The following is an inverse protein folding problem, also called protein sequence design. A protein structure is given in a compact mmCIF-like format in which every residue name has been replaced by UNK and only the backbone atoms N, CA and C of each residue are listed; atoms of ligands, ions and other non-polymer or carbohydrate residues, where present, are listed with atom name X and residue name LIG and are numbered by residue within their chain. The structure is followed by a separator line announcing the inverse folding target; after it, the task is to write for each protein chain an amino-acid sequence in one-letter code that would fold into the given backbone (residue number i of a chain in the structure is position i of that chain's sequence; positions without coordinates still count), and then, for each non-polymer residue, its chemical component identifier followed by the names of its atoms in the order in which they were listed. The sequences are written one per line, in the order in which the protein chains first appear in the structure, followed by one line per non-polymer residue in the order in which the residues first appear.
data_IF_861191082061
#
_entry.id   IF_861191082061
#
_cell.length_a   1.000
_cell.length_b   1.000
_cell.length_c   1.000
_cell.angle_alpha   90.00
_cell.angle_beta   90.00
_cell.angle_gamma   90.00
#
_symmetry.space_group_name_H-M   'P 1'
#
loop_
_entity.id
_entity.type
_entity.pdbx_description
1 polymer ?
2 water ?
#
# COMPACT_ATOMS: atom_id res chain seq x y z
N UNK A 18 -13.11 -3.70 19.20
CA UNK A 18 -12.41 -4.76 18.51
C UNK A 18 -10.93 -4.55 18.50
N UNK A 19 -10.22 -5.38 17.73
CA UNK A 19 -8.79 -5.32 17.71
C UNK A 19 -8.29 -5.86 16.41
N UNK A 20 -7.04 -5.60 16.07
CA UNK A 20 -6.44 -6.21 14.91
C UNK A 20 -5.23 -7.00 15.29
N UNK A 21 -5.00 -8.08 14.59
CA UNK A 21 -3.76 -8.80 14.66
C UNK A 21 -2.76 -8.14 13.73
N UNK A 22 -1.51 -8.10 14.11
CA UNK A 22 -0.48 -7.45 13.33
C UNK A 22 -0.29 -8.07 12.00
N UNK A 23 -0.26 -9.36 11.95
CA UNK A 23 -0.05 -10.03 10.72
C UNK A 23 -1.18 -9.72 9.81
N UNK A 24 -2.37 -9.79 10.34
CA UNK A 24 -3.55 -9.63 9.52
C UNK A 24 -3.65 -8.28 8.88
N UNK A 25 -3.42 -7.24 9.65
CA UNK A 25 -3.46 -5.91 9.12
C UNK A 25 -2.39 -5.65 8.11
N UNK A 26 -1.19 -6.17 8.32
CA UNK A 26 -0.13 -5.97 7.38
C UNK A 26 -0.43 -6.57 6.06
N UNK A 27 -1.00 -7.74 6.05
CA UNK A 27 -1.26 -8.40 4.81
C UNK A 27 -2.22 -7.55 4.04
N UNK A 28 -3.21 -7.03 4.70
CA UNK A 28 -4.20 -6.25 4.03
C UNK A 28 -3.65 -4.98 3.47
N UNK A 29 -2.91 -4.27 4.28
CA UNK A 29 -2.34 -3.03 3.88
C UNK A 29 -1.34 -3.28 2.80
N UNK A 30 -0.62 -4.35 2.96
CA UNK A 30 0.41 -4.71 2.03
C UNK A 30 -0.16 -5.03 0.68
N UNK A 31 -1.24 -5.80 0.68
CA UNK A 31 -1.86 -6.17 -0.55
C UNK A 31 -2.34 -4.96 -1.29
N UNK A 32 -2.97 -4.05 -0.60
CA UNK A 32 -3.51 -2.90 -1.25
C UNK A 32 -2.46 -2.00 -1.85
N UNK A 33 -1.48 -1.64 -1.09
CA UNK A 33 -0.47 -0.76 -1.60
C UNK A 33 0.26 -1.48 -2.73
N UNK A 34 0.07 -2.78 -2.78
CA UNK A 34 0.62 -3.61 -3.84
C UNK A 34 0.04 -3.30 -5.20
N UNK A 35 -1.24 -2.98 -5.22
CA UNK A 35 -1.97 -2.78 -6.47
C UNK A 35 -1.31 -1.64 -7.24
N UNK A 36 -0.73 -0.71 -6.53
CA UNK A 36 0.03 0.32 -7.19
C UNK A 36 1.46 -0.16 -7.43
N UNK A 37 1.80 -0.35 -8.69
CA UNK A 37 3.14 -0.82 -9.05
C UNK A 37 3.34 -2.28 -8.67
N UNK A 38 2.48 -2.77 -7.77
CA UNK A 38 2.56 -4.15 -7.32
C UNK A 38 2.86 -5.11 -8.45
N UNK A 39 2.14 -4.97 -9.56
CA UNK A 39 2.33 -5.83 -10.72
C UNK A 39 1.16 -6.79 -10.88
N UNK A 40 0.94 -7.62 -9.87
CA UNK A 40 -0.14 -8.60 -9.90
C UNK A 40 -0.95 -8.56 -8.62
N UNK A 41 -2.17 -9.09 -8.61
CA UNK A 41 -3.12 -8.78 -7.54
C UNK A 41 -2.66 -9.13 -6.12
N UNK A 42 -2.11 -10.31 -5.89
CA UNK A 42 -1.67 -10.58 -4.53
C UNK A 42 -0.30 -11.12 -4.79
N UNK A 43 0.57 -10.23 -5.22
CA UNK A 43 1.93 -10.57 -5.39
C UNK A 43 2.67 -10.71 -4.10
N UNK A 44 2.51 -9.75 -3.21
CA UNK A 44 3.25 -9.78 -1.96
C UNK A 44 2.88 -11.01 -1.20
N UNK A 45 1.62 -11.39 -1.27
CA UNK A 45 1.17 -12.50 -0.51
C UNK A 45 1.86 -13.75 -0.93
N UNK A 46 1.99 -13.94 -2.22
CA UNK A 46 2.66 -15.09 -2.80
C UNK A 46 4.13 -15.16 -2.47
N UNK A 47 4.81 -14.04 -2.42
CA UNK A 47 6.20 -14.07 -2.06
C UNK A 47 6.33 -14.54 -0.67
N UNK A 48 5.43 -14.12 0.18
CA UNK A 48 5.52 -14.46 1.56
C UNK A 48 5.43 -15.93 1.68
N UNK A 49 4.50 -16.49 0.95
CA UNK A 49 4.32 -17.87 0.99
C UNK A 49 5.53 -18.59 0.48
N UNK A 50 6.08 -18.17 -0.64
CA UNK A 50 7.29 -18.77 -1.15
C UNK A 50 8.45 -18.55 -0.22
N UNK A 51 8.65 -17.33 0.20
CA UNK A 51 9.76 -17.01 1.06
C UNK A 51 9.77 -17.68 2.40
N UNK A 52 8.61 -17.80 3.01
CA UNK A 52 8.52 -18.47 4.29
C UNK A 52 8.89 -19.92 4.13
N UNK A 53 8.44 -20.51 3.06
CA UNK A 53 8.76 -21.88 2.78
C UNK A 53 10.22 -22.16 2.54
N UNK A 54 10.92 -21.27 1.87
CA UNK A 54 12.33 -21.43 1.71
C UNK A 54 12.94 -21.34 3.05
N UNK A 55 12.52 -20.36 3.82
CA UNK A 55 13.09 -20.16 5.13
C UNK A 55 12.82 -21.31 6.03
N UNK A 56 11.67 -21.90 5.84
CA UNK A 56 11.19 -22.93 6.73
C UNK A 56 12.16 -24.07 6.64
N UNK A 57 12.80 -24.20 5.48
CA UNK A 57 13.68 -25.30 5.22
C UNK A 57 15.11 -25.05 5.56
N UNK A 58 15.43 -23.87 6.01
CA UNK A 58 16.78 -23.57 6.38
C UNK A 58 16.95 -23.66 7.86
N UNK A 59 15.93 -24.19 8.52
CA UNK A 59 16.00 -24.34 9.95
C UNK A 59 16.29 -23.04 10.66
N UNK A 60 15.58 -22.00 10.29
CA UNK A 60 15.75 -20.74 10.94
C UNK A 60 15.13 -20.72 12.31
N UNK A 61 15.58 -19.81 13.15
CA UNK A 61 14.98 -19.61 14.44
C UNK A 61 13.67 -18.89 14.31
N UNK A 62 12.84 -18.99 15.32
CA UNK A 62 11.50 -18.47 15.26
C UNK A 62 11.55 -16.99 15.09
N UNK A 63 12.49 -16.34 15.73
CA UNK A 63 12.62 -14.91 15.54
C UNK A 63 12.96 -14.60 14.12
N UNK A 64 13.83 -15.38 13.51
CA UNK A 64 14.20 -15.15 12.15
C UNK A 64 13.05 -15.33 11.22
N UNK A 65 12.26 -16.35 11.46
CA UNK A 65 11.10 -16.56 10.67
C UNK A 65 10.13 -15.44 10.82
N UNK A 66 10.09 -14.85 11.98
CA UNK A 66 9.23 -13.71 12.18
C UNK A 66 9.69 -12.57 11.35
N UNK A 67 10.97 -12.26 11.46
CA UNK A 67 11.54 -11.14 10.76
C UNK A 67 11.49 -11.34 9.28
N UNK A 68 11.63 -12.56 8.85
CA UNK A 68 11.49 -12.90 7.46
C UNK A 68 10.11 -12.66 6.94
N UNK A 69 9.12 -12.93 7.76
CA UNK A 69 7.75 -12.85 7.34
C UNK A 69 7.43 -11.44 6.96
N UNK A 70 7.83 -10.53 7.80
CA UNK A 70 7.67 -9.13 7.54
C UNK A 70 8.52 -8.57 6.42
N UNK A 71 9.75 -9.04 6.30
CA UNK A 71 10.61 -8.54 5.27
C UNK A 71 9.91 -8.84 3.98
N UNK A 72 9.37 -10.02 3.85
CA UNK A 72 8.73 -10.40 2.62
C UNK A 72 7.54 -9.57 2.30
N UNK A 73 6.73 -9.30 3.29
CA UNK A 73 5.55 -8.49 3.14
C UNK A 73 5.82 -7.04 2.81
N UNK A 74 6.87 -6.52 3.39
CA UNK A 74 7.19 -5.13 3.31
C UNK A 74 8.28 -4.78 2.33
N UNK A 75 8.59 -5.65 1.40
CA UNK A 75 9.73 -5.43 0.54
C UNK A 75 9.62 -4.18 -0.32
N UNK A 76 8.41 -3.89 -0.75
CA UNK A 76 8.13 -2.84 -1.69
C UNK A 76 7.68 -1.57 -1.04
N UNK A 77 7.91 -1.46 0.25
CA UNK A 77 7.44 -0.35 1.02
C UNK A 77 8.04 0.92 0.51
N UNK A 78 9.27 0.80 0.07
CA UNK A 78 10.01 1.89 -0.51
C UNK A 78 9.48 2.47 -1.80
N UNK A 79 8.85 1.54 -2.59
CA UNK A 79 8.56 2.01 -3.95
C UNK A 79 7.78 3.27 -3.97
N UNK A 80 8.37 4.31 -4.60
CA UNK A 80 7.72 5.61 -4.71
C UNK A 80 6.87 5.70 -5.97
N UNK A 81 6.90 4.64 -6.76
CA UNK A 81 6.16 4.54 -7.99
C UNK A 81 4.84 3.82 -7.80
N UNK A 82 3.88 4.11 -8.68
CA UNK A 82 2.53 3.57 -8.57
C UNK A 82 2.15 2.56 -9.68
N UNK A 83 1.96 3.07 -10.90
CA UNK A 83 1.73 2.32 -12.11
C UNK A 83 0.43 1.51 -12.04
N UNK A 104 6.03 2.44 -22.11
CA UNK A 104 7.09 1.51 -22.46
C UNK A 104 8.36 1.88 -21.71
N UNK A 105 8.20 2.42 -20.51
CA UNK A 105 9.32 3.06 -19.87
C UNK A 105 8.90 4.31 -19.13
N UNK A 106 9.84 4.91 -18.44
CA UNK A 106 9.58 6.16 -17.76
C UNK A 106 9.70 7.38 -18.62
N UNK A 107 8.86 8.34 -18.31
CA UNK A 107 8.84 9.62 -18.97
C UNK A 107 10.09 10.35 -18.60
N UNK A 108 10.57 11.17 -19.51
CA UNK A 108 11.75 11.96 -19.25
C UNK A 108 11.44 12.84 -18.08
N UNK A 109 10.26 13.41 -18.10
CA UNK A 109 9.88 14.34 -17.10
C UNK A 109 9.90 13.68 -15.77
N UNK A 110 9.37 12.48 -15.73
CA UNK A 110 9.27 11.75 -14.51
C UNK A 110 10.66 11.50 -14.00
N UNK A 111 11.54 11.15 -14.92
CA UNK A 111 12.91 10.86 -14.55
C UNK A 111 13.62 12.05 -14.01
N UNK A 112 13.47 13.18 -14.69
CA UNK A 112 14.09 14.40 -14.26
C UNK A 112 13.54 14.83 -12.94
N UNK A 113 12.25 14.73 -12.79
CA UNK A 113 11.61 15.15 -11.59
C UNK A 113 12.17 14.39 -10.44
N UNK A 114 12.36 13.10 -10.62
CA UNK A 114 12.91 12.28 -9.58
C UNK A 114 14.32 12.67 -9.22
N UNK A 115 15.17 12.92 -10.19
CA UNK A 115 16.54 13.25 -9.89
C UNK A 115 16.65 14.54 -9.14
N UNK A 116 15.88 15.51 -9.58
CA UNK A 116 15.90 16.81 -9.00
C UNK A 116 15.50 16.66 -7.56
N UNK A 117 14.31 16.11 -7.37
CA UNK A 117 13.68 16.03 -6.08
C UNK A 117 14.45 15.23 -5.06
N UNK A 118 15.46 14.50 -5.53
CA UNK A 118 16.29 13.69 -4.64
C UNK A 118 17.76 14.08 -4.72
N UNK A 119 18.18 14.55 -5.90
CA UNK A 119 19.57 14.95 -6.11
C UNK A 119 19.73 15.63 -7.47
N UNK A 120 20.58 16.66 -7.50
CA UNK A 120 21.30 17.10 -6.33
C UNK A 120 20.39 17.76 -5.31
N UNK A 121 20.63 17.47 -4.03
CA UNK A 121 19.83 18.04 -2.95
C UNK A 121 20.49 19.15 -2.12
N UNK A 122 19.89 20.32 -2.15
CA UNK A 122 20.29 21.47 -1.33
C UNK A 122 21.63 22.11 -1.68
N UNK A 123 21.75 22.56 -2.90
CA UNK A 123 22.97 23.16 -3.39
C UNK A 123 22.61 24.22 -4.39
N UNK A 124 23.56 25.05 -4.78
CA UNK A 124 23.18 26.07 -5.72
C UNK A 124 22.21 25.43 -6.68
N UNK A 125 21.18 26.15 -6.99
CA UNK A 125 20.37 25.85 -8.13
C UNK A 125 21.21 25.44 -9.28
N UNK A 126 22.14 26.27 -9.65
CA UNK A 126 22.96 25.95 -10.76
C UNK A 126 23.61 24.60 -10.59
N UNK A 127 23.93 24.21 -9.38
CA UNK A 127 24.61 22.94 -9.16
C UNK A 127 23.67 21.80 -9.40
N UNK A 128 22.47 21.96 -8.91
CA UNK A 128 21.46 20.95 -8.99
C UNK A 128 21.13 20.63 -10.42
N UNK A 129 21.11 21.62 -11.27
CA UNK A 129 20.86 21.36 -12.65
C UNK A 129 22.01 20.61 -13.26
N UNK A 130 23.21 21.01 -12.96
CA UNK A 130 24.32 20.33 -13.56
C UNK A 130 24.38 18.93 -13.08
N UNK A 131 24.19 18.73 -11.80
CA UNK A 131 24.20 17.42 -11.22
C UNK A 131 23.09 16.55 -11.72
N UNK A 132 21.91 17.09 -11.86
CA UNK A 132 20.80 16.29 -12.36
C UNK A 132 21.04 15.88 -13.79
N UNK A 133 21.68 16.73 -14.55
CA UNK A 133 22.00 16.41 -15.91
C UNK A 133 23.00 15.29 -15.95
N UNK A 134 23.95 15.30 -15.04
CA UNK A 134 24.97 14.29 -15.07
C UNK A 134 24.40 12.93 -14.83
N UNK A 135 23.49 12.84 -13.89
CA UNK A 135 22.80 11.61 -13.58
C UNK A 135 21.95 11.11 -14.73
N UNK A 136 21.34 12.03 -15.42
CA UNK A 136 20.43 11.72 -16.48
C UNK A 136 21.14 11.00 -17.57
N UNK A 137 22.41 11.28 -17.72
CA UNK A 137 23.04 10.94 -18.96
C UNK A 137 23.53 9.57 -18.84
N UNK A 138 23.67 9.12 -17.59
CA UNK A 138 24.15 7.77 -17.32
C UNK A 138 24.06 7.41 -15.83
N UNK A 139 23.81 6.14 -15.55
CA UNK A 139 23.64 5.15 -16.59
C UNK A 139 22.35 4.36 -16.44
N UNK A 140 22.28 3.53 -15.41
CA UNK A 140 23.39 3.39 -14.46
C UNK A 140 23.21 4.28 -13.23
N UNK A 141 23.95 5.39 -13.20
CA UNK A 141 23.87 6.32 -12.08
C UNK A 141 22.43 6.50 -11.62
N UNK A 142 21.54 6.74 -12.57
CA UNK A 142 20.16 6.93 -12.27
C UNK A 142 19.63 5.74 -11.54
N UNK A 143 19.91 4.56 -12.04
CA UNK A 143 19.39 3.36 -11.46
C UNK A 143 19.90 3.25 -10.06
N UNK A 144 21.13 3.61 -9.85
CA UNK A 144 21.68 3.56 -8.53
C UNK A 144 20.94 4.50 -7.61
N UNK A 145 20.59 5.67 -8.09
CA UNK A 145 19.85 6.60 -7.26
C UNK A 145 18.50 6.07 -6.95
N UNK A 146 17.87 5.45 -7.92
CA UNK A 146 16.55 4.96 -7.74
C UNK A 146 16.49 3.91 -6.66
N UNK A 147 17.39 2.94 -6.73
CA UNK A 147 17.38 1.90 -5.75
C UNK A 147 17.70 2.46 -4.40
N UNK A 148 18.69 3.31 -4.32
CA UNK A 148 19.17 3.73 -3.05
C UNK A 148 18.06 4.40 -2.33
N UNK A 149 17.32 5.18 -3.08
CA UNK A 149 16.23 5.89 -2.49
C UNK A 149 15.18 4.93 -2.02
N UNK A 150 14.82 4.00 -2.86
CA UNK A 150 13.77 3.06 -2.53
C UNK A 150 14.12 2.21 -1.36
N UNK A 151 15.31 1.65 -1.41
CA UNK A 151 15.75 0.75 -0.40
C UNK A 151 15.90 1.43 0.93
N UNK A 152 16.39 2.64 0.92
CA UNK A 152 16.51 3.42 2.12
C UNK A 152 15.15 3.77 2.69
N UNK A 153 14.21 4.06 1.79
CA UNK A 153 12.87 4.48 2.18
C UNK A 153 12.09 3.31 2.78
N UNK A 154 12.24 2.13 2.21
CA UNK A 154 11.54 0.98 2.69
C UNK A 154 12.08 0.56 4.02
N UNK A 155 13.38 0.66 4.15
CA UNK A 155 14.03 0.30 5.38
C UNK A 155 13.52 1.21 6.43
N UNK A 156 13.26 2.44 6.05
CA UNK A 156 12.71 3.39 6.96
C UNK A 156 11.32 3.07 7.42
N UNK A 157 10.52 2.55 6.53
CA UNK A 157 9.19 2.19 6.91
C UNK A 157 9.28 1.12 7.96
N UNK A 158 10.16 0.16 7.76
CA UNK A 158 10.20 -0.97 8.64
C UNK A 158 10.54 -0.50 10.00
N UNK A 159 11.46 0.42 10.11
CA UNK A 159 11.84 0.95 11.39
C UNK A 159 10.70 1.69 12.04
N UNK A 160 9.95 2.44 11.26
CA UNK A 160 8.87 3.20 11.80
C UNK A 160 7.86 2.27 12.36
N UNK A 161 7.73 1.12 11.73
CA UNK A 161 6.74 0.17 12.13
C UNK A 161 7.25 -0.71 13.23
N UNK A 162 8.43 -0.39 13.71
CA UNK A 162 8.97 -1.03 14.88
C UNK A 162 9.24 -2.48 14.60
N UNK A 163 9.76 -2.79 13.44
CA UNK A 163 10.36 -4.07 13.18
C UNK A 163 11.84 -3.96 13.43
N UNK A 164 12.51 -5.09 13.48
CA UNK A 164 13.91 -5.11 13.82
C UNK A 164 14.79 -4.63 12.71
N UNK A 165 16.02 -4.32 13.05
CA UNK A 165 16.98 -3.84 12.11
C UNK A 165 17.26 -4.87 11.06
N UNK A 166 17.10 -6.11 11.42
CA UNK A 166 17.29 -7.17 10.49
C UNK A 166 16.27 -7.07 9.41
N UNK A 167 15.05 -6.76 9.77
CA UNK A 167 14.02 -6.59 8.77
C UNK A 167 14.30 -5.42 7.89
N UNK A 168 14.67 -4.32 8.49
CA UNK A 168 14.96 -3.13 7.74
C UNK A 168 16.12 -3.40 6.87
N UNK A 169 17.09 -4.07 7.42
CA UNK A 169 18.23 -4.42 6.66
C UNK A 169 17.75 -5.68 6.13
N UNK A 170 17.49 -5.72 4.85
CA UNK A 170 16.93 -6.92 4.31
C UNK A 170 15.67 -6.54 3.64
N UNK A 171 15.35 -5.27 3.71
CA UNK A 171 14.45 -4.67 2.76
C UNK A 171 15.44 -3.84 1.97
N UNK A 172 16.44 -3.33 2.66
CA UNK A 172 17.46 -2.49 2.10
C UNK A 172 18.34 -3.12 1.07
N UNK A 173 18.62 -4.40 1.25
CA UNK A 173 19.52 -5.13 0.40
C UNK A 173 18.77 -6.04 -0.52
N UNK A 174 17.53 -5.73 -0.77
CA UNK A 174 16.71 -6.61 -1.54
C UNK A 174 17.33 -6.79 -2.89
N UNK A 175 17.90 -5.73 -3.42
CA UNK A 175 18.30 -5.69 -4.80
C UNK A 175 19.76 -5.97 -5.00
N UNK A 176 20.42 -6.44 -3.98
CA UNK A 176 21.73 -6.98 -4.12
C UNK A 176 21.63 -8.31 -4.80
N UNK A 177 22.74 -8.70 -5.41
CA UNK A 177 22.82 -9.87 -6.23
C UNK A 177 23.96 -10.68 -5.71
N UNK A 178 23.90 -11.97 -5.94
CA UNK A 178 24.85 -12.89 -5.35
C UNK A 178 26.24 -12.58 -5.81
N UNK A 179 26.35 -12.19 -7.07
CA UNK A 179 27.61 -11.97 -7.73
C UNK A 179 28.23 -10.61 -7.51
N UNK A 180 27.62 -9.83 -6.62
CA UNK A 180 28.13 -8.52 -6.29
C UNK A 180 27.78 -7.48 -7.34
N UNK A 181 26.77 -7.80 -8.15
CA UNK A 181 26.34 -6.91 -9.20
C UNK A 181 24.99 -6.24 -8.98
N UNK A 182 24.53 -6.24 -7.74
CA UNK A 182 23.28 -5.60 -7.39
C UNK A 182 23.50 -4.29 -6.69
N UNK A 183 22.46 -3.47 -6.65
CA UNK A 183 22.53 -2.20 -5.99
C UNK A 183 21.82 -2.18 -4.65
N UNK A 184 22.10 -1.23 -3.81
CA UNK A 184 22.99 -0.13 -4.12
C UNK A 184 24.39 -0.31 -3.63
N UNK A 185 24.69 -1.34 -2.89
CA UNK A 185 26.00 -1.48 -2.32
C UNK A 185 26.93 -2.46 -2.96
N UNK A 186 26.45 -3.20 -3.94
CA UNK A 186 27.29 -4.17 -4.57
C UNK A 186 27.85 -5.20 -3.61
N UNK A 187 27.02 -5.67 -2.71
CA UNK A 187 27.33 -6.77 -1.84
C UNK A 187 27.31 -8.05 -2.59
N UNK A 188 28.15 -9.00 -2.19
CA UNK A 188 28.22 -10.29 -2.87
C UNK A 188 28.20 -11.45 -1.89
N UNK A 189 27.57 -12.55 -2.29
CA UNK A 189 27.53 -13.76 -1.49
C UNK A 189 26.77 -13.62 -0.19
N UNK A 190 27.45 -13.89 0.91
CA UNK A 190 26.85 -13.83 2.20
C UNK A 190 27.07 -12.52 2.88
N UNK A 191 27.62 -11.59 2.14
CA UNK A 191 27.61 -10.20 2.51
C UNK A 191 26.18 -9.75 2.48
N UNK A 192 25.42 -10.31 1.55
CA UNK A 192 24.02 -10.04 1.45
C UNK A 192 23.24 -10.67 2.55
N UNK A 193 22.31 -9.95 3.13
CA UNK A 193 21.48 -10.52 4.19
C UNK A 193 20.63 -11.66 3.69
N UNK A 194 20.41 -12.63 4.55
CA UNK A 194 19.71 -13.82 4.16
C UNK A 194 18.30 -13.54 3.75
N UNK A 195 17.65 -12.60 4.41
CA UNK A 195 16.29 -12.28 4.09
C UNK A 195 16.12 -11.73 2.69
N UNK A 196 17.00 -10.85 2.29
CA UNK A 196 16.98 -10.29 0.97
C UNK A 196 17.19 -11.33 -0.09
N UNK A 197 18.05 -12.28 0.18
CA UNK A 197 18.29 -13.33 -0.75
C UNK A 197 17.06 -14.15 -0.95
N UNK A 198 16.40 -14.50 0.14
CA UNK A 198 15.17 -15.22 0.05
C UNK A 198 14.11 -14.41 -0.62
N UNK A 199 14.02 -13.16 -0.22
CA UNK A 199 12.99 -12.32 -0.74
C UNK A 199 13.11 -12.06 -2.21
N UNK A 200 14.30 -11.73 -2.67
CA UNK A 200 14.48 -11.45 -4.07
C UNK A 200 14.18 -12.64 -4.89
N UNK A 201 14.68 -13.77 -4.45
CA UNK A 201 14.45 -14.98 -5.14
C UNK A 201 13.00 -15.32 -5.14
N UNK A 202 12.36 -15.13 -4.01
CA UNK A 202 10.97 -15.46 -3.91
C UNK A 202 10.22 -14.62 -4.86
N UNK A 203 10.59 -13.35 -4.90
CA UNK A 203 9.91 -12.38 -5.71
C UNK A 203 9.98 -12.64 -7.18
N UNK A 204 11.17 -12.92 -7.68
CA UNK A 204 11.34 -13.15 -9.09
C UNK A 204 10.56 -14.37 -9.47
N UNK A 205 10.59 -15.37 -8.63
CA UNK A 205 9.95 -16.61 -8.97
C UNK A 205 8.49 -16.43 -9.16
N UNK A 206 7.88 -15.63 -8.30
CA UNK A 206 6.47 -15.45 -8.40
C UNK A 206 6.13 -14.79 -9.70
N UNK A 207 6.91 -13.80 -10.11
CA UNK A 207 6.55 -13.06 -11.30
C UNK A 207 6.54 -13.99 -12.48
N UNK A 208 7.54 -14.83 -12.58
CA UNK A 208 7.55 -15.83 -13.62
C UNK A 208 6.51 -16.88 -13.47
N UNK A 209 6.25 -17.24 -12.23
CA UNK A 209 5.39 -18.34 -11.96
C UNK A 209 4.08 -18.01 -12.57
N UNK A 210 3.73 -16.75 -12.56
CA UNK A 210 2.39 -16.33 -12.84
C UNK A 210 2.28 -15.80 -14.23
N UNK A 211 3.41 -15.39 -14.79
CA UNK A 211 3.45 -14.87 -16.15
C UNK A 211 3.56 -16.02 -17.14
N UNK A 212 4.20 -17.10 -16.70
CA UNK A 212 4.37 -18.28 -17.56
C UNK A 212 3.96 -19.55 -16.82
N UNK A 213 4.89 -20.50 -16.72
CA UNK A 213 4.63 -21.76 -16.04
C UNK A 213 5.72 -22.09 -15.05
N UNK A 214 5.33 -22.58 -13.87
CA UNK A 214 6.29 -22.94 -12.84
C UNK A 214 7.59 -23.44 -13.44
N UNK A 215 7.49 -24.47 -14.28
CA UNK A 215 8.66 -25.06 -14.92
C UNK A 215 9.47 -23.97 -15.61
N UNK A 216 8.77 -22.98 -16.18
CA UNK A 216 9.44 -21.89 -16.81
C UNK A 216 10.11 -21.11 -15.72
N UNK A 217 9.37 -20.90 -14.63
CA UNK A 217 9.90 -20.16 -13.52
C UNK A 217 11.06 -20.88 -12.88
N UNK A 218 10.92 -22.18 -12.72
CA UNK A 218 11.97 -22.91 -12.08
C UNK A 218 13.19 -22.76 -12.93
N UNK A 219 12.98 -22.80 -14.22
CA UNK A 219 14.08 -22.72 -15.15
C UNK A 219 14.77 -21.39 -15.05
N UNK A 220 13.99 -20.32 -14.97
CA UNK A 220 14.56 -19.00 -14.98
C UNK A 220 15.44 -18.75 -13.78
N UNK A 221 14.95 -19.12 -12.62
CA UNK A 221 15.74 -18.90 -11.42
C UNK A 221 16.97 -19.76 -11.49
N UNK A 222 16.84 -20.92 -12.08
CA UNK A 222 17.98 -21.79 -12.23
C UNK A 222 18.99 -21.05 -13.06
N UNK A 223 18.50 -20.36 -14.05
CA UNK A 223 19.34 -19.62 -14.95
C UNK A 223 20.11 -18.55 -14.24
N UNK A 224 19.52 -17.93 -13.23
CA UNK A 224 20.19 -16.83 -12.57
C UNK A 224 20.91 -17.27 -11.35
N UNK A 225 20.92 -18.56 -11.11
CA UNK A 225 21.56 -19.06 -9.94
C UNK A 225 23.01 -18.67 -10.04
N UNK A 226 23.53 -18.13 -8.97
CA UNK A 226 24.92 -17.77 -8.88
C UNK A 226 25.15 -16.38 -9.39
N UNK A 227 24.18 -15.84 -10.11
CA UNK A 227 24.26 -14.48 -10.59
C UNK A 227 23.43 -13.54 -9.76
N UNK A 228 22.12 -13.66 -9.86
CA UNK A 228 21.23 -12.90 -9.00
C UNK A 228 21.03 -13.57 -7.69
N UNK A 229 21.08 -14.89 -7.71
CA UNK A 229 20.60 -15.68 -6.60
C UNK A 229 21.62 -16.48 -5.87
N UNK A 230 21.26 -16.86 -4.66
CA UNK A 230 22.08 -17.75 -3.87
C UNK A 230 21.77 -19.11 -4.37
N UNK A 231 22.78 -19.85 -4.78
CA UNK A 231 22.56 -21.13 -5.40
C UNK A 231 21.90 -22.09 -4.45
N UNK A 232 22.27 -22.00 -3.19
CA UNK A 232 21.73 -22.88 -2.20
C UNK A 232 20.24 -22.69 -2.09
N UNK A 233 19.81 -21.45 -2.08
CA UNK A 233 18.40 -21.14 -1.98
C UNK A 233 17.67 -21.67 -3.16
N UNK A 234 18.28 -21.59 -4.30
CA UNK A 234 17.65 -22.01 -5.52
C UNK A 234 17.35 -23.48 -5.44
N UNK A 235 18.25 -24.21 -4.80
CA UNK A 235 18.10 -25.63 -4.72
C UNK A 235 16.82 -25.90 -4.02
N UNK A 236 16.62 -25.15 -2.95
CA UNK A 236 15.51 -25.37 -2.03
C UNK A 236 14.24 -25.20 -2.76
N UNK A 237 14.17 -24.16 -3.56
CA UNK A 237 12.97 -23.93 -4.31
C UNK A 237 12.78 -25.14 -5.16
N UNK A 238 13.88 -25.74 -5.56
CA UNK A 238 13.84 -26.84 -6.46
C UNK A 238 13.08 -27.94 -5.78
N UNK A 239 13.38 -28.17 -4.52
CA UNK A 239 12.66 -29.16 -3.77
C UNK A 239 11.19 -28.84 -3.58
N UNK A 240 10.90 -27.59 -3.27
CA UNK A 240 9.57 -27.26 -2.85
C UNK A 240 8.69 -27.63 -3.97
N UNK A 241 9.17 -27.42 -5.16
CA UNK A 241 8.34 -27.64 -6.30
C UNK A 241 7.90 -29.09 -6.39
N UNK A 242 8.77 -29.97 -5.96
CA UNK A 242 8.40 -31.36 -5.94
C UNK A 242 7.24 -31.51 -4.99
N UNK A 243 7.27 -30.75 -3.92
CA UNK A 243 6.32 -30.88 -2.84
C UNK A 243 5.03 -30.19 -3.17
N UNK A 244 4.02 -30.96 -3.52
CA UNK A 244 2.70 -30.43 -3.77
C UNK A 244 2.14 -30.03 -2.45
N UNK A 245 1.13 -29.19 -2.49
CA UNK A 245 0.60 -28.67 -1.28
C UNK A 245 1.33 -27.40 -1.00
N UNK A 246 2.58 -27.33 -1.43
CA UNK A 246 3.22 -26.06 -1.48
C UNK A 246 2.63 -25.41 -2.69
N UNK A 247 2.55 -26.16 -3.77
CA UNK A 247 1.99 -25.66 -5.00
C UNK A 247 0.54 -25.34 -4.84
N UNK A 248 -0.15 -26.18 -4.11
CA UNK A 248 -1.57 -26.01 -3.89
C UNK A 248 -1.75 -24.71 -3.16
N UNK A 249 -0.90 -24.49 -2.17
CA UNK A 249 -0.97 -23.29 -1.39
C UNK A 249 -0.72 -22.05 -2.22
N UNK A 250 0.20 -22.15 -3.16
CA UNK A 250 0.51 -21.01 -3.98
C UNK A 250 -0.69 -20.61 -4.78
N UNK A 251 -1.39 -21.60 -5.33
CA UNK A 251 -2.47 -21.34 -6.27
C UNK A 251 -3.83 -21.34 -5.58
N UNK A 252 -3.82 -21.20 -4.26
CA UNK A 252 -5.06 -21.17 -3.51
C UNK A 252 -5.71 -19.80 -3.51
N UNK A 253 -7.01 -19.81 -3.53
CA UNK A 253 -7.82 -18.61 -3.42
C UNK A 253 -7.67 -17.95 -2.08
N UNK A 254 -7.44 -18.76 -1.06
CA UNK A 254 -7.50 -18.32 0.31
C UNK A 254 -6.12 -18.10 0.84
N UNK A 255 -5.20 -17.88 -0.07
CA UNK A 255 -3.82 -17.98 0.23
C UNK A 255 -3.55 -17.02 1.35
N UNK A 256 -4.30 -15.95 1.38
CA UNK A 256 -4.06 -14.94 2.35
C UNK A 256 -4.26 -15.55 3.70
N UNK A 257 -5.26 -16.39 3.86
CA UNK A 257 -5.45 -17.05 5.13
C UNK A 257 -4.35 -18.04 5.46
N UNK A 258 -3.90 -18.79 4.49
CA UNK A 258 -2.84 -19.76 4.71
C UNK A 258 -1.52 -19.18 5.11
N UNK A 259 -1.20 -18.02 4.58
CA UNK A 259 0.05 -17.39 4.89
C UNK A 259 0.09 -17.04 6.35
N UNK A 260 -1.09 -16.78 6.88
CA UNK A 260 -1.30 -16.35 8.24
C UNK A 260 -0.79 -17.40 9.18
N UNK A 261 -1.00 -18.64 8.77
CA UNK A 261 -0.61 -19.79 9.53
C UNK A 261 0.87 -20.08 9.52
N UNK A 262 1.60 -19.44 8.64
CA UNK A 262 3.02 -19.67 8.57
C UNK A 262 3.95 -19.18 9.65
N UNK A 263 3.77 -17.98 10.12
CA UNK A 263 4.72 -17.37 11.01
C UNK A 263 4.63 -17.82 12.44
N UNK A 264 5.55 -17.40 13.26
CA UNK A 264 5.44 -17.60 14.70
C UNK A 264 4.35 -16.73 15.25
N UNK A 265 3.92 -17.01 16.46
CA UNK A 265 2.79 -16.36 17.06
C UNK A 265 3.04 -14.89 17.24
N UNK A 266 4.31 -14.56 17.30
CA UNK A 266 4.76 -13.22 17.55
C UNK A 266 4.21 -12.32 16.47
N UNK A 267 3.94 -12.87 15.31
CA UNK A 267 3.48 -12.11 14.19
C UNK A 267 2.08 -11.65 14.37
N UNK A 268 1.41 -12.23 15.34
CA UNK A 268 -0.01 -12.08 15.46
C UNK A 268 -0.42 -11.18 16.59
N UNK A 269 0.48 -10.34 17.02
CA UNK A 269 0.27 -9.52 18.16
C UNK A 269 -0.96 -8.74 17.95
N UNK A 270 -1.72 -8.51 18.99
CA UNK A 270 -2.87 -7.63 18.86
C UNK A 270 -2.39 -6.23 18.78
N UNK A 271 -3.09 -5.39 18.04
CA UNK A 271 -2.66 -4.03 17.92
C UNK A 271 -3.43 -3.11 18.81
N UNK A 272 -2.69 -2.42 19.66
CA UNK A 272 -3.22 -1.39 20.51
C UNK A 272 -3.29 -0.07 19.80
N UNK A 273 -3.85 0.93 20.46
CA UNK A 273 -4.09 2.18 19.80
C UNK A 273 -2.81 2.79 19.37
N UNK A 274 -1.83 2.72 20.21
CA UNK A 274 -0.59 3.40 19.95
C UNK A 274 0.08 2.86 18.72
N UNK A 275 0.03 1.56 18.53
CA UNK A 275 0.60 0.96 17.36
C UNK A 275 -0.13 1.33 16.12
N UNK A 276 -1.43 1.43 16.23
CA UNK A 276 -2.24 1.78 15.09
C UNK A 276 -1.91 3.16 14.61
N UNK A 277 -1.63 4.07 15.51
CA UNK A 277 -1.29 5.39 15.09
C UNK A 277 -0.06 5.29 14.27
N UNK A 278 0.81 4.40 14.71
CA UNK A 278 2.07 4.20 14.11
C UNK A 278 1.90 3.71 12.71
N UNK A 279 1.05 2.76 12.53
CA UNK A 279 0.86 2.19 11.23
C UNK A 279 0.28 3.24 10.33
N UNK A 280 -0.73 3.93 10.82
CA UNK A 280 -1.42 4.88 10.00
C UNK A 280 -0.51 6.00 9.62
N UNK A 281 0.19 6.50 10.60
CA UNK A 281 1.10 7.57 10.37
C UNK A 281 2.16 7.15 9.40
N UNK A 282 2.68 5.96 9.53
CA UNK A 282 3.68 5.52 8.61
C UNK A 282 3.17 5.41 7.21
N UNK A 283 2.02 4.79 7.04
CA UNK A 283 1.46 4.57 5.73
C UNK A 283 1.04 5.84 5.04
N UNK A 284 0.61 6.81 5.81
CA UNK A 284 0.17 8.05 5.25
C UNK A 284 1.30 8.69 4.51
N UNK A 285 2.48 8.55 5.06
CA UNK A 285 3.66 9.02 4.39
C UNK A 285 3.86 8.27 3.12
N UNK A 286 3.58 6.97 3.15
CA UNK A 286 3.72 6.13 1.96
C UNK A 286 2.76 6.57 0.86
N UNK A 287 1.53 6.89 1.24
CA UNK A 287 0.52 7.34 0.29
C UNK A 287 0.91 8.67 -0.32
N UNK A 288 1.32 9.61 0.53
CA UNK A 288 1.74 10.93 0.07
C UNK A 288 2.87 10.81 -0.95
N UNK A 289 3.75 9.83 -0.74
CA UNK A 289 4.87 9.61 -1.63
C UNK A 289 4.40 8.97 -2.94
N UNK A 290 3.48 8.03 -2.83
CA UNK A 290 2.94 7.35 -3.99
C UNK A 290 2.06 8.18 -4.91
N UNK A 291 1.29 9.09 -4.37
CA UNK A 291 0.52 9.95 -5.23
C UNK A 291 0.66 11.37 -4.77
N UNK A 292 1.61 12.05 -5.36
CA UNK A 292 1.95 13.43 -5.09
C UNK A 292 0.89 14.42 -5.51
N UNK A 293 0.25 14.16 -6.64
CA UNK A 293 -0.72 15.09 -7.19
C UNK A 293 -1.94 15.31 -6.29
N UNK A 294 -2.31 14.28 -5.52
CA UNK A 294 -3.51 14.34 -4.72
C UNK A 294 -3.24 14.65 -3.27
N UNK A 295 -2.01 14.99 -2.95
CA UNK A 295 -1.63 15.04 -1.57
C UNK A 295 -2.47 16.03 -0.81
N UNK A 296 -2.79 15.67 0.42
CA UNK A 296 -3.69 16.46 1.24
C UNK A 296 -5.14 16.07 1.00
N UNK A 297 -5.35 14.99 0.28
CA UNK A 297 -6.67 14.60 -0.08
C UNK A 297 -7.13 13.74 1.03
N UNK A 298 -6.20 12.97 1.54
CA UNK A 298 -6.52 12.12 2.65
C UNK A 298 -6.81 12.90 3.88
N UNK A 299 -6.04 13.91 4.14
CA UNK A 299 -6.27 14.73 5.29
C UNK A 299 -7.58 15.44 5.21
N UNK A 300 -7.93 15.91 4.04
CA UNK A 300 -9.16 16.61 3.90
C UNK A 300 -10.34 15.75 4.15
N UNK A 301 -10.33 14.56 3.60
CA UNK A 301 -11.41 13.63 3.75
C UNK A 301 -11.58 13.26 5.19
N UNK A 302 -10.48 13.13 5.88
CA UNK A 302 -10.53 12.81 7.26
C UNK A 302 -11.19 13.90 7.99
N UNK A 303 -10.88 15.12 7.62
CA UNK A 303 -11.49 16.28 8.27
C UNK A 303 -12.96 16.35 8.03
N UNK A 304 -13.38 16.16 6.81
CA UNK A 304 -14.79 16.21 6.52
C UNK A 304 -15.46 15.10 7.25
N UNK A 305 -14.80 13.97 7.29
CA UNK A 305 -15.34 12.79 7.91
C UNK A 305 -15.57 13.01 9.36
N UNK A 306 -14.62 13.60 10.05
CA UNK A 306 -14.80 13.86 11.44
C UNK A 306 -15.90 14.84 11.68
N UNK A 307 -16.02 15.82 10.80
CA UNK A 307 -17.03 16.82 10.92
C UNK A 307 -18.42 16.25 10.76
N UNK A 308 -18.59 15.37 9.80
CA UNK A 308 -19.86 14.72 9.61
C UNK A 308 -20.17 13.91 10.83
N UNK A 309 -19.18 13.23 11.34
CA UNK A 309 -19.35 12.35 12.45
C UNK A 309 -19.75 13.06 13.71
N UNK A 310 -19.24 14.25 13.91
CA UNK A 310 -19.59 15.01 15.08
C UNK A 310 -21.06 15.36 15.03
N UNK A 311 -21.52 15.66 13.84
CA UNK A 311 -22.90 16.00 13.64
C UNK A 311 -23.80 14.84 13.97
N UNK A 312 -23.35 13.64 13.69
CA UNK A 312 -24.14 12.45 13.91
C UNK A 312 -24.01 11.97 15.33
N UNK A 313 -23.26 12.70 16.12
CA UNK A 313 -23.09 12.33 17.49
C UNK A 313 -22.51 10.95 17.64
N UNK A 314 -21.55 10.63 16.79
CA UNK A 314 -20.81 9.40 16.90
C UNK A 314 -19.84 9.50 18.07
N UNK A 315 -19.53 8.35 18.64
CA UNK A 315 -18.74 8.27 19.85
C UNK A 315 -17.32 8.60 19.56
N UNK A 316 -16.56 8.95 20.59
CA UNK A 316 -15.20 9.36 20.44
C UNK A 316 -14.38 8.26 19.83
N UNK A 317 -14.59 7.06 20.30
CA UNK A 317 -13.87 5.92 19.82
C UNK A 317 -14.15 5.60 18.39
N UNK A 318 -15.39 5.69 17.97
CA UNK A 318 -15.71 5.42 16.60
C UNK A 318 -15.07 6.41 15.68
N UNK A 319 -14.96 7.63 16.15
CA UNK A 319 -14.39 8.69 15.38
C UNK A 319 -12.95 8.39 15.10
N UNK A 320 -12.29 7.82 16.09
CA UNK A 320 -10.89 7.50 15.97
C UNK A 320 -10.66 6.51 14.89
N UNK A 321 -11.49 5.52 14.78
CA UNK A 321 -11.37 4.61 13.68
C UNK A 321 -11.64 5.31 12.39
N UNK A 322 -12.63 6.17 12.41
CA UNK A 322 -13.10 6.78 11.20
C UNK A 322 -12.05 7.63 10.57
N UNK A 323 -11.31 8.35 11.40
CA UNK A 323 -10.23 9.14 10.90
C UNK A 323 -9.10 8.35 10.31
N UNK A 324 -8.72 7.27 10.95
CA UNK A 324 -7.74 6.39 10.37
C UNK A 324 -8.26 5.74 9.13
N UNK A 325 -9.49 5.32 9.18
CA UNK A 325 -10.07 4.61 8.09
C UNK A 325 -10.07 5.50 6.89
N UNK A 326 -10.24 6.79 7.12
CA UNK A 326 -10.37 7.72 6.03
C UNK A 326 -9.13 7.79 5.21
N UNK A 327 -7.99 7.86 5.86
CA UNK A 327 -6.74 7.76 5.18
C UNK A 327 -6.52 6.39 4.57
N UNK A 328 -6.79 5.34 5.31
CA UNK A 328 -6.47 4.01 4.83
C UNK A 328 -7.23 3.59 3.60
N UNK A 329 -8.49 3.98 3.49
CA UNK A 329 -9.31 3.51 2.39
C UNK A 329 -8.77 3.95 1.06
N UNK A 330 -8.03 5.04 1.07
CA UNK A 330 -7.41 5.57 -0.13
C UNK A 330 -6.35 4.68 -0.68
N UNK A 331 -5.76 3.84 0.15
CA UNK A 331 -4.68 3.01 -0.31
C UNK A 331 -5.17 2.09 -1.40
N UNK A 332 -4.32 1.86 -2.39
CA UNK A 332 -4.72 1.54 -3.75
C UNK A 332 -5.43 2.71 -4.40
N UNK A 333 -6.53 2.49 -5.07
CA UNK A 333 -7.29 3.64 -5.45
C UNK A 333 -6.30 4.63 -6.01
N UNK A 334 -5.41 4.16 -6.87
CA UNK A 334 -4.71 5.04 -7.79
C UNK A 334 -5.56 5.21 -9.06
N UNK A 335 -6.62 4.42 -9.12
CA UNK A 335 -7.59 4.49 -10.19
C UNK A 335 -8.27 5.84 -10.06
N UNK A 336 -8.71 6.38 -11.18
CA UNK A 336 -9.20 7.75 -11.20
C UNK A 336 -10.39 7.96 -10.30
N UNK A 337 -10.51 9.14 -9.69
CA UNK A 337 -11.61 9.42 -8.77
C UNK A 337 -12.96 9.56 -9.48
N UNK A 338 -13.87 10.35 -8.91
CA UNK A 338 -15.20 10.47 -9.52
C UNK A 338 -15.72 11.85 -9.96
N UNK A 339 -15.75 12.05 -11.27
CA UNK A 339 -15.12 11.10 -12.14
C UNK A 339 -14.61 11.91 -13.31
N UNK A 340 -13.29 12.09 -13.37
CA UNK A 340 -12.65 12.90 -14.40
C UNK A 340 -13.50 14.12 -14.79
N UNK A 341 -13.79 15.01 -13.84
CA UNK A 341 -13.43 14.89 -12.42
C UNK A 341 -11.97 14.51 -12.14
N UNK A 342 -11.04 15.45 -12.29
CA UNK A 342 -11.35 16.80 -12.76
C UNK A 342 -11.34 16.83 -14.28
N UNK A 343 -11.97 17.85 -14.86
CA UNK A 343 -12.05 17.94 -16.31
C UNK A 343 -12.95 19.10 -16.74
N UNK A 344 -13.16 20.05 -15.83
CA UNK A 344 -14.00 21.22 -16.13
C UNK A 344 -15.16 20.96 -17.12
N UNK A 345 -14.84 20.38 -18.28
CA UNK A 345 -15.85 20.10 -19.28
C UNK A 345 -16.98 19.24 -18.74
N UNK A 346 -16.76 17.93 -18.70
CA UNK A 346 -17.76 16.99 -18.22
C UNK A 346 -18.24 17.37 -16.82
N UNK A 347 -18.76 16.39 -16.09
CA UNK A 347 -19.25 16.62 -14.73
C UNK A 347 -20.77 16.64 -14.70
N UNK A 348 -21.39 15.85 -15.57
CA UNK A 348 -22.85 15.78 -15.64
C UNK A 348 -23.27 14.44 -15.08
N UNK A 349 -24.57 14.29 -14.89
CA UNK A 349 -25.13 13.19 -14.14
C UNK A 349 -25.27 11.88 -14.89
N UNK A 350 -25.94 10.94 -14.25
CA UNK A 350 -26.36 9.74 -14.90
C UNK A 350 -25.18 8.85 -15.12
N UNK A 351 -24.19 9.37 -15.83
CA UNK A 351 -23.00 8.61 -16.19
C UNK A 351 -22.24 8.17 -14.95
N UNK A 352 -22.42 8.89 -13.86
CA UNK A 352 -21.73 8.58 -12.62
C UNK A 352 -22.70 8.05 -11.58
N UNK A 353 -23.94 7.86 -12.01
CA UNK A 353 -24.93 7.18 -11.21
C UNK A 353 -24.37 5.80 -11.01
N UNK A 354 -23.79 5.26 -12.07
CA UNK A 354 -23.22 3.95 -11.93
C UNK A 354 -21.90 4.09 -11.21
N UNK A 355 -21.18 5.16 -11.48
CA UNK A 355 -19.82 5.32 -10.99
C UNK A 355 -19.80 5.54 -9.49
N UNK A 356 -21.00 5.70 -8.96
CA UNK A 356 -21.20 5.92 -7.54
C UNK A 356 -20.82 4.71 -6.72
N UNK A 357 -20.70 3.57 -7.36
CA UNK A 357 -20.25 2.40 -6.66
C UNK A 357 -18.75 2.54 -6.50
N UNK A 358 -18.35 3.69 -5.97
CA UNK A 358 -16.98 3.97 -5.65
C UNK A 358 -16.66 3.12 -4.48
N UNK A 359 -17.59 3.00 -3.55
CA UNK A 359 -17.57 1.86 -2.68
C UNK A 359 -18.97 1.40 -2.35
N UNK A 360 -19.33 0.17 -2.67
CA UNK A 360 -18.50 -0.64 -3.52
C UNK A 360 -17.13 -0.82 -2.83
N UNK A 361 -16.13 -0.39 -3.52
CA UNK A 361 -14.80 -0.73 -3.14
C UNK A 361 -14.60 -0.24 -1.73
N UNK A 362 -15.16 0.90 -1.41
CA UNK A 362 -14.92 1.46 -0.11
C UNK A 362 -15.46 0.53 0.92
N UNK A 363 -16.64 0.01 0.71
CA UNK A 363 -17.21 -0.86 1.70
C UNK A 363 -16.39 -2.09 1.87
N UNK A 364 -15.95 -2.67 0.79
CA UNK A 364 -15.20 -3.88 0.90
C UNK A 364 -13.93 -3.63 1.64
N UNK A 365 -13.21 -2.60 1.27
CA UNK A 365 -11.94 -2.34 1.88
C UNK A 365 -12.09 -2.07 3.35
N UNK A 366 -13.15 -1.40 3.72
CA UNK A 366 -13.37 -1.07 5.11
C UNK A 366 -13.59 -2.30 5.96
N UNK A 367 -14.31 -3.23 5.40
CA UNK A 367 -14.64 -4.43 6.10
C UNK A 367 -13.36 -5.15 6.40
N UNK A 368 -12.50 -5.21 5.42
CA UNK A 368 -11.22 -5.84 5.62
C UNK A 368 -10.42 -5.11 6.64
N UNK A 369 -10.52 -3.81 6.61
CA UNK A 369 -9.80 -2.95 7.54
C UNK A 369 -10.21 -2.89 8.99
N UNK A 370 -11.51 -2.87 9.23
CA UNK A 370 -12.04 -2.48 10.50
C UNK A 370 -11.81 -3.45 11.63
N UNK A 371 -11.77 -2.94 12.83
CA UNK A 371 -11.47 -3.75 14.00
C UNK A 371 -12.55 -4.74 14.21
N UNK A 372 -12.24 -5.84 14.88
CA UNK A 372 -13.15 -6.95 14.95
C UNK A 372 -13.40 -7.47 16.36
N UNK A 373 -14.47 -8.24 16.50
CA UNK A 373 -14.94 -8.69 17.79
C UNK A 373 -14.59 -10.13 17.99
N UNK A 374 -14.00 -10.45 19.13
CA UNK A 374 -13.51 -11.77 19.33
C UNK A 374 -14.60 -12.84 19.31
N UNK A 375 -15.66 -12.62 20.05
CA UNK A 375 -16.68 -13.65 20.12
C UNK A 375 -17.23 -13.83 18.73
N UNK A 376 -17.36 -12.76 18.00
CA UNK A 376 -17.89 -12.80 16.66
C UNK A 376 -17.02 -13.59 15.71
N UNK A 377 -15.71 -13.43 15.85
CA UNK A 377 -14.75 -14.15 15.01
C UNK A 377 -14.71 -15.63 15.37
N UNK A 378 -14.89 -15.93 16.65
CA UNK A 378 -14.88 -17.31 17.11
C UNK A 378 -16.08 -18.03 16.58
N UNK A 379 -17.17 -17.31 16.53
CA UNK A 379 -18.48 -17.84 16.25
C UNK A 379 -18.67 -17.90 14.77
N UNK A 380 -17.57 -18.12 14.07
CA UNK A 380 -17.61 -18.19 12.63
C UNK A 380 -16.43 -19.00 12.15
N UNK A 381 -16.28 -20.19 12.71
CA UNK A 381 -15.24 -21.09 12.25
C UNK A 381 -15.82 -22.07 11.25
N UNK A 382 -17.13 -22.01 11.11
CA UNK A 382 -17.89 -22.75 10.10
C UNK A 382 -18.53 -21.69 9.20
N UNK A 383 -19.45 -20.95 9.80
CA UNK A 383 -20.05 -19.77 9.20
C UNK A 383 -21.16 -19.34 10.13
N UNK A 396 -22.15 -5.41 13.09
CA UNK A 396 -20.86 -5.23 12.48
C UNK A 396 -21.13 -4.87 11.05
N UNK A 397 -22.07 -5.56 10.43
CA UNK A 397 -22.39 -5.29 9.05
C UNK A 397 -22.94 -3.90 8.87
N UNK A 398 -23.81 -3.50 9.78
CA UNK A 398 -24.41 -2.19 9.71
C UNK A 398 -23.39 -1.09 9.89
N UNK A 399 -22.49 -1.28 10.83
CA UNK A 399 -21.56 -0.24 11.15
C UNK A 399 -20.77 0.07 9.90
N UNK A 400 -20.39 -0.97 9.19
CA UNK A 400 -19.53 -0.78 8.05
C UNK A 400 -20.29 0.11 7.11
N UNK A 401 -21.58 -0.10 7.01
CA UNK A 401 -22.41 0.69 6.12
C UNK A 401 -22.46 2.13 6.54
N UNK A 402 -22.56 2.35 7.82
CA UNK A 402 -22.53 3.70 8.31
C UNK A 402 -21.19 4.33 8.03
N UNK A 403 -20.14 3.58 8.30
CA UNK A 403 -18.82 4.07 8.12
C UNK A 403 -18.69 4.41 6.66
N UNK A 404 -19.14 3.53 5.81
CA UNK A 404 -18.97 3.70 4.40
C UNK A 404 -19.71 4.90 3.93
N UNK A 405 -20.89 5.07 4.47
CA UNK A 405 -21.66 6.22 4.09
C UNK A 405 -21.01 7.51 4.49
N UNK A 406 -20.50 7.60 5.70
CA UNK A 406 -19.88 8.82 6.09
C UNK A 406 -18.68 9.12 5.25
N UNK A 407 -17.76 8.19 5.17
CA UNK A 407 -16.53 8.42 4.49
C UNK A 407 -16.81 8.70 3.04
N UNK A 408 -17.76 7.98 2.49
CA UNK A 408 -18.07 8.13 1.08
C UNK A 408 -18.61 9.52 0.79
N UNK A 409 -19.45 10.00 1.69
CA UNK A 409 -20.03 11.30 1.56
C UNK A 409 -18.93 12.32 1.55
N UNK A 410 -17.96 12.15 2.42
CA UNK A 410 -16.85 13.05 2.48
C UNK A 410 -16.09 12.99 1.21
N UNK A 411 -15.95 11.80 0.69
CA UNK A 411 -15.13 11.59 -0.48
C UNK A 411 -15.74 12.31 -1.64
N UNK A 412 -17.05 12.23 -1.75
CA UNK A 412 -17.75 12.94 -2.80
C UNK A 412 -17.62 14.46 -2.63
N UNK A 413 -17.79 14.95 -1.41
CA UNK A 413 -17.73 16.37 -1.19
C UNK A 413 -16.39 16.89 -1.56
N UNK A 414 -15.34 16.16 -1.28
CA UNK A 414 -14.03 16.62 -1.65
C UNK A 414 -13.92 16.67 -3.12
N UNK A 415 -14.50 15.69 -3.78
CA UNK A 415 -14.33 15.61 -5.21
C UNK A 415 -14.96 16.77 -5.93
N UNK A 416 -16.14 17.17 -5.50
CA UNK A 416 -16.73 18.34 -6.09
C UNK A 416 -15.92 19.58 -5.79
N UNK A 417 -15.55 19.82 -4.55
CA UNK A 417 -14.64 20.92 -4.18
C UNK A 417 -13.17 20.62 -4.36
N UNK A 418 -12.35 21.65 -4.24
CA UNK A 418 -10.92 21.41 -4.24
C UNK A 418 -10.34 21.61 -5.61
N UNK A 419 -11.22 21.47 -6.57
CA UNK A 419 -10.93 20.89 -7.89
C UNK A 419 -9.59 21.44 -8.32
N UNK A 420 -8.84 21.76 -7.29
CA UNK A 420 -7.75 22.67 -7.34
C UNK A 420 -6.68 22.53 -8.45
N UNK A 421 -6.22 21.34 -8.80
CA UNK A 421 -5.29 21.27 -9.93
C UNK A 421 -5.84 20.24 -10.85
N UNK A 422 -6.17 20.63 -12.08
CA UNK A 422 -6.05 22.00 -12.53
C UNK A 422 -6.94 22.81 -11.60
N UNK A 423 -6.54 24.03 -11.32
CA UNK A 423 -7.27 24.86 -10.37
C UNK A 423 -8.72 24.99 -10.84
N UNK A 424 -9.63 24.99 -9.87
CA UNK A 424 -11.04 25.12 -10.14
C UNK A 424 -11.86 24.72 -8.92
N UNK A 425 -11.73 25.45 -7.83
CA UNK A 425 -12.53 25.12 -6.66
C UNK A 425 -13.96 25.43 -6.91
N UNK A 426 -14.82 24.56 -6.44
CA UNK A 426 -16.23 24.72 -6.57
C UNK A 426 -16.62 25.31 -5.26
N UNK A 427 -17.56 26.21 -5.26
CA UNK A 427 -18.03 26.76 -4.00
C UNK A 427 -18.68 25.67 -3.19
N UNK A 428 -18.58 25.80 -1.89
CA UNK A 428 -19.00 24.76 -1.00
C UNK A 428 -20.45 24.51 -1.19
N UNK A 429 -21.21 25.57 -1.17
CA UNK A 429 -22.64 25.43 -1.25
C UNK A 429 -23.13 25.01 -2.58
N UNK A 430 -22.36 25.29 -3.60
CA UNK A 430 -22.65 24.78 -4.91
C UNK A 430 -22.49 23.28 -4.94
N UNK A 431 -21.38 22.80 -4.42
CA UNK A 431 -21.09 21.40 -4.37
C UNK A 431 -22.11 20.71 -3.53
N UNK A 432 -22.51 21.33 -2.44
CA UNK A 432 -23.51 20.76 -1.58
C UNK A 432 -24.80 20.61 -2.33
N UNK A 433 -25.09 21.59 -3.16
CA UNK A 433 -26.29 21.59 -3.98
C UNK A 433 -26.33 20.48 -5.01
N UNK A 434 -25.17 20.17 -5.59
CA UNK A 434 -25.07 19.13 -6.59
C UNK A 434 -25.49 17.78 -6.00
N UNK A 435 -25.08 17.52 -4.76
CA UNK A 435 -25.41 16.28 -4.08
C UNK A 435 -26.93 16.15 -3.92
N UNK A 436 -27.53 17.09 -3.20
CA UNK A 436 -28.97 17.09 -2.98
C UNK A 436 -29.71 17.07 -4.31
N UNK A 437 -29.09 17.64 -5.34
CA UNK A 437 -29.66 17.67 -6.66
C UNK A 437 -29.58 16.27 -7.14
N UNK A 438 -28.41 15.71 -6.92
CA UNK A 438 -28.19 14.29 -7.10
C UNK A 438 -28.17 13.80 -5.69
N UNK A 439 -29.03 12.84 -5.45
CA UNK A 439 -29.08 12.14 -4.21
C UNK A 439 -30.07 11.00 -4.15
N UNK A 440 -30.83 11.02 -3.05
CA UNK A 440 -31.54 9.85 -2.59
C UNK A 440 -31.11 8.70 -3.47
N UNK A 441 -30.77 9.03 -4.69
CA UNK A 441 -30.27 8.04 -5.60
C UNK A 441 -28.87 7.61 -5.28
N UNK A 442 -27.99 8.59 -5.16
CA UNK A 442 -26.59 8.31 -4.94
C UNK A 442 -25.99 8.87 -3.67
N UNK A 443 -26.74 9.67 -2.94
CA UNK A 443 -26.14 10.34 -1.82
C UNK A 443 -26.88 9.99 -0.58
N UNK A 444 -26.18 9.45 0.38
CA UNK A 444 -26.91 9.18 1.58
C UNK A 444 -27.43 10.52 1.85
N UNK A 445 -28.26 10.61 2.88
CA UNK A 445 -28.85 11.88 3.24
C UNK A 445 -28.91 12.08 4.73
N UNK A 446 -28.38 11.16 5.52
CA UNK A 446 -28.31 11.43 6.94
C UNK A 446 -27.02 12.12 7.09
N UNK A 447 -26.13 11.78 6.19
CA UNK A 447 -24.80 12.26 6.17
C UNK A 447 -24.82 13.56 5.48
N UNK A 448 -25.49 13.62 4.35
CA UNK A 448 -25.52 14.86 3.61
C UNK A 448 -26.00 15.99 4.49
N UNK A 449 -26.98 15.72 5.31
CA UNK A 449 -27.46 16.75 6.20
C UNK A 449 -26.42 17.09 7.20
N UNK A 450 -25.80 16.06 7.74
CA UNK A 450 -24.78 16.26 8.74
C UNK A 450 -23.62 17.02 8.16
N UNK A 451 -23.31 16.77 6.91
CA UNK A 451 -22.23 17.47 6.28
C UNK A 451 -22.58 18.92 6.25
N UNK A 452 -23.78 19.22 5.82
CA UNK A 452 -24.22 20.57 5.65
C UNK A 452 -24.25 21.28 6.96
N UNK A 453 -24.77 20.61 7.96
CA UNK A 453 -24.87 21.24 9.23
C UNK A 453 -23.48 21.55 9.71
N UNK A 454 -22.56 20.63 9.55
CA UNK A 454 -21.22 20.84 10.04
C UNK A 454 -20.53 21.97 9.35
N UNK A 455 -20.68 22.04 8.04
CA UNK A 455 -20.02 23.04 7.24
C UNK A 455 -20.50 24.40 7.64
N UNK A 456 -21.75 24.47 8.04
CA UNK A 456 -22.41 25.69 8.38
C UNK A 456 -21.75 26.37 9.53
N UNK A 457 -21.24 25.57 10.45
CA UNK A 457 -20.61 26.07 11.64
C UNK A 457 -19.28 26.69 11.34
N UNK A 458 -18.77 26.42 10.16
CA UNK A 458 -17.45 26.89 9.82
C UNK A 458 -17.45 28.37 9.51
N UNK A 459 -16.31 29.04 9.64
CA UNK A 459 -16.25 30.45 9.35
C UNK A 459 -16.59 30.70 7.92
N UNK A 460 -17.30 31.78 7.64
CA UNK A 460 -17.82 31.97 6.31
C UNK A 460 -16.81 32.58 5.39
N UNK A 461 -15.65 32.89 5.94
CA UNK A 461 -14.52 33.31 5.16
C UNK A 461 -14.38 32.20 4.17
N UNK A 462 -14.41 30.98 4.67
CA UNK A 462 -14.10 29.84 3.84
C UNK A 462 -15.11 29.56 2.78
N UNK A 463 -14.62 29.61 1.56
CA UNK A 463 -15.43 29.49 0.39
C UNK A 463 -15.41 28.05 -0.08
#
# INVERSE_FOLDING_TARGET
MGSSHHHHHHSSGLVPRGSHMLSELMISLTTALDMTEGQPPEHCIRCCWIGMHIGMQLELSEPELHDLFFTLLLKDAGCSSNAARICELYATDDLTFKRRYKTVGTSLSSVINFIVKNTGSEQSWTERILTTIDILKNGNDYAQELIQTRCTRGADVARELRFSEAVAQGIHSLDEHWNGQGRPEQRKGEAIPLFSRIALLAQVFDVFQMEHSIEEALQEIMARSGVWFDPKLVEVVEQLVENPRFLSGLKATDISQRVMNLPPAQAHLPLDDAYLECIVTAFGKIVDAKSPYTAGHSERVAVYTDLIARQLAISDADRIWLRRAALLHDIGKLGVSNAILDKPGKLDEAEWRAVQAHAAYTEQILYKLSPFKTLARMAGAHHEKLDGTGYPRGVNGDEISLMTRIITTADIFDALSAERPYRAAMPIDKALAIMEENLHTAIDPECFAALAAALNLLPDEYT
#
